data_IF_705775161647
#
_entry.id   IF_705775161647
#
_cell.length_a   1.000
_cell.length_b   1.000
_cell.length_c   1.000
_cell.angle_alpha   90.00
_cell.angle_beta   90.00
_cell.angle_gamma   90.00
#
_symmetry.space_group_name_H-M   'P 1'
#
loop_
_entity.id
_entity.type
_entity.pdbx_description
1 polymer ?
#
# COMPACT_ATOMS: atom_id res chain seq x y z
N UNK A 1 5.02 1.59 28.13
CA UNK A 1 5.67 1.60 26.70
C UNK A 1 4.05 0.49 26.49
N UNK A 2 3.69 0.51 24.88
CA UNK A 2 2.45 -0.24 24.84
C UNK A 2 3.23 -1.24 23.64
N UNK A 3 2.93 -3.02 24.08
CA UNK A 3 3.42 -3.83 23.46
C UNK A 3 3.05 -3.79 22.04
N UNK A 4 4.02 -4.52 21.13
CA UNK A 4 3.58 -4.39 19.76
C UNK A 4 2.56 -4.95 19.28
N UNK A 5 1.86 -4.09 18.60
CA UNK A 5 0.42 -4.51 17.81
C UNK A 5 0.40 -5.91 17.22
N UNK A 6 -1.08 -6.09 16.85
CA UNK A 6 -0.96 -7.73 15.76
C UNK A 6 -0.38 -7.21 14.76
N UNK A 7 0.81 -8.13 14.20
CA UNK A 7 1.52 -8.24 13.18
C UNK A 7 0.88 -8.40 11.96
N UNK A 8 0.76 -7.87 10.94
CA UNK A 8 -0.21 -8.50 9.83
C UNK A 8 0.67 -9.79 9.26
N UNK A 9 0.00 -10.75 9.26
CA UNK A 9 0.29 -12.60 9.28
C UNK A 9 -0.50 -12.34 7.92
N UNK A 10 0.23 -13.62 7.25
CA UNK A 10 -0.33 -13.89 5.93
C UNK A 10 -1.24 -15.02 6.21
N UNK A 11 -3.03 -14.77 6.39
CA UNK A 11 -3.42 -16.23 6.57
C UNK A 11 -3.53 -17.58 5.03
N UNK A 12 -2.14 -18.35 5.71
CA UNK A 12 -1.66 -19.38 5.14
C UNK A 12 -1.38 -19.41 3.64
N UNK A 13 -0.70 -18.34 2.70
CA UNK A 13 -0.29 -18.30 1.43
C UNK A 13 0.84 -18.38 1.41
N UNK A 14 1.43 -19.18 0.15
CA UNK A 14 3.04 -19.52 -0.18
C UNK A 14 4.19 -18.30 0.23
N UNK A 15 5.25 -18.95 0.38
CA UNK A 15 6.56 -18.11 0.88
C UNK A 15 6.55 -17.02 -0.33
N UNK A 16 6.22 -17.10 -1.34
CA UNK A 16 6.55 -16.21 -2.42
C UNK A 16 6.12 -14.88 -1.81
N UNK A 17 4.98 -14.45 -1.17
CA UNK A 17 4.21 -13.54 -1.30
C UNK A 17 4.58 -12.48 0.66
N UNK A 18 5.85 -13.09 1.20
CA UNK A 18 6.96 -12.44 1.90
C UNK A 18 6.64 -10.77 1.52
N UNK A 19 6.17 -9.58 2.38
CA UNK A 19 6.16 -8.46 2.34
C UNK A 19 8.11 -8.04 2.10
N UNK A 20 8.33 -8.85 0.83
CA UNK A 20 9.52 -7.95 0.50
C UNK A 20 10.09 -6.59 0.45
N UNK A 21 11.13 -6.26 1.26
CA UNK A 21 11.70 -5.00 1.42
C UNK A 21 12.55 -4.47 0.34
N UNK A 22 11.95 -4.06 -0.59
CA UNK A 22 12.88 -3.62 -1.70
C UNK A 22 13.64 -2.57 -1.40
N UNK A 23 15.21 -2.30 -2.17
CA UNK A 23 16.14 -1.36 -1.65
C UNK A 23 15.64 0.15 -1.09
N UNK A 24 14.73 0.82 -1.34
CA UNK A 24 14.13 2.20 -0.53
C UNK A 24 13.44 2.22 0.89
N UNK A 25 13.00 0.42 0.90
CA UNK A 25 13.03 0.04 2.15
C UNK A 25 13.93 -0.13 3.61
N UNK A 26 13.63 0.95 4.32
CA UNK A 26 14.62 1.02 5.61
C UNK A 26 15.56 2.50 6.11
N UNK A 27 14.58 3.38 5.53
CA UNK A 27 14.80 4.44 5.97
C UNK A 27 13.91 5.50 5.85
N UNK A 28 13.94 6.41 6.64
CA UNK A 28 12.71 7.68 7.15
C UNK A 28 11.80 6.84 8.06
N UNK A 29 10.36 6.91 7.41
CA UNK A 29 9.40 6.68 8.12
C UNK A 29 9.25 5.07 7.69
N UNK A 30 9.57 4.47 6.81
CA UNK A 30 9.70 3.47 6.73
C UNK A 30 11.08 2.53 7.29
N UNK A 31 12.05 3.25 8.18
CA UNK A 31 13.00 2.60 8.78
C UNK A 31 12.61 1.54 10.07
N UNK A 32 13.49 0.15 10.29
CA UNK A 32 12.74 -0.34 11.53
C UNK A 32 13.97 0.31 12.40
N UNK A 33 14.74 0.94 12.20
CA UNK A 33 15.41 1.52 13.69
C UNK A 33 14.88 2.55 14.11
N UNK A 34 14.35 2.60 15.68
CA UNK A 34 13.55 3.34 16.16
C UNK A 34 14.47 4.83 16.37
N UNK A 35 15.71 4.81 16.46
CA UNK A 35 16.45 6.00 15.72
C UNK A 35 16.12 6.77 15.65
N UNK A 36 15.81 6.41 14.15
CA UNK A 36 15.81 7.13 13.17
C UNK A 36 13.95 7.13 12.92
N UNK A 37 13.37 6.30 13.14
CA UNK A 37 11.82 5.74 12.83
C UNK A 37 11.22 5.85 14.75
N UNK A 38 11.22 7.03 15.52
CA UNK A 38 11.11 6.40 16.48
C UNK A 38 9.49 6.25 16.84
N UNK A 39 8.99 6.46 15.67
CA UNK A 39 7.23 6.42 15.99
C UNK A 39 6.71 5.04 14.91
N UNK A 40 7.02 4.51 14.05
CA UNK A 40 6.29 3.98 13.26
C UNK A 40 7.53 2.59 13.04
N UNK A 41 8.67 2.27 13.64
CA UNK A 41 9.52 1.04 13.41
C UNK A 41 9.02 -0.58 13.50
N UNK A 42 8.08 -0.02 14.36
CA UNK A 42 7.28 -1.29 14.65
C UNK A 42 6.00 -1.42 14.12
N UNK A 43 5.74 -0.82 13.40
CA UNK A 43 4.16 -0.81 12.28
C UNK A 43 4.15 -1.40 11.42
N UNK A 44 3.14 -2.48 10.95
CA UNK A 44 3.50 -2.95 9.81
C UNK A 44 3.56 -2.21 8.18
N UNK A 45 4.28 -2.58 7.39
CA UNK A 45 4.52 -1.64 6.66
C UNK A 45 4.24 -2.74 5.49
N UNK A 46 3.63 -1.93 4.15
CA UNK A 46 3.07 -2.42 2.31
C UNK A 46 3.96 -1.29 1.78
N UNK A 47 4.08 -1.99 0.44
CA UNK A 47 4.37 -1.19 -0.68
C UNK A 47 4.13 -1.05 -1.72
N UNK A 48 3.94 -0.07 -2.04
CA UNK A 48 2.65 0.15 -4.13
C UNK A 48 4.06 0.43 -4.69
N UNK A 49 4.47 -0.42 -5.68
CA UNK A 49 5.53 -0.26 -6.51
C UNK A 49 4.35 0.65 -7.71
N UNK A 50 5.06 1.90 -8.16
CA UNK A 50 5.28 2.66 -9.04
C UNK A 50 4.51 2.37 -10.38
N UNK A 51 4.03 1.29 -11.02
CA UNK A 51 3.74 0.51 -12.18
C UNK A 51 3.12 1.46 -13.93
N UNK A 52 1.93 2.43 -13.24
CA UNK A 52 1.09 2.86 -13.91
C UNK A 52 0.89 3.95 -14.40
N UNK A 53 2.32 4.71 -14.02
CA UNK A 53 2.52 5.70 -15.26
C UNK A 53 1.52 7.46 -14.98
N UNK A 54 0.16 7.16 -14.11
CA UNK A 54 -0.84 8.30 -14.33
C UNK A 54 -1.21 8.26 -12.93
N UNK A 55 -0.29 8.71 -12.21
CA UNK A 55 -0.71 9.42 -10.63
C UNK A 55 -1.56 8.27 -9.78
N UNK A 56 -1.75 7.19 -9.94
CA UNK A 56 -2.70 6.38 -9.32
C UNK A 56 -4.21 7.00 -9.27
N UNK A 57 -4.20 7.87 -10.35
CA UNK A 57 -5.61 8.45 -10.83
C UNK A 57 -6.45 7.43 -12.06
N UNK A 58 -6.05 6.87 -12.36
CA UNK A 58 -6.60 6.08 -13.83
C UNK A 58 -7.59 4.86 -13.02
N UNK A 59 -8.75 4.69 -13.84
CA UNK A 59 -10.05 3.99 -13.14
C UNK A 59 -10.37 3.14 -14.40
N UNK A 60 -9.77 2.61 -15.52
CA UNK A 60 -10.05 2.13 -16.57
C UNK A 60 -9.90 0.74 -16.46
N UNK A 61 -10.44 -0.69 -16.26
CA UNK A 61 -9.09 -1.71 -15.94
C UNK A 61 -9.02 -2.35 -17.65
N UNK A 62 -9.88 -1.49 -18.60
CA UNK A 62 -9.34 -2.18 -19.60
C UNK A 62 -8.16 -1.68 -20.80
N UNK A 63 -7.35 -1.69 -21.25
CA UNK A 63 -6.10 -1.57 -21.77
C UNK A 63 -6.76 -0.47 -23.13
N UNK A 64 -5.54 0.56 -23.06
CA UNK A 64 -5.84 1.20 -24.01
C UNK A 64 -4.61 1.12 -24.98
N UNK A 65 -5.08 1.38 -26.37
CA UNK A 65 -4.40 0.58 -27.23
C UNK A 65 -3.25 2.10 -27.49
N UNK A 66 -2.20 2.14 -27.76
CA UNK A 66 -1.09 2.93 -28.03
C UNK A 66 -0.34 2.37 -29.11
N UNK A 67 0.38 3.85 -29.88
CA UNK A 67 1.41 3.41 -31.05
C UNK A 67 2.53 2.02 -31.03
N UNK A 68 2.42 1.36 -32.01
CA UNK A 68 3.31 0.29 -32.43
C UNK A 68 2.21 -1.12 -31.56
N UNK A 69 0.78 -0.84 -31.45
CA UNK A 69 0.11 -2.00 -31.21
C UNK A 69 0.29 -2.37 -29.54
N UNK A 70 0.75 -1.50 -28.96
CA UNK A 70 1.03 -1.74 -27.33
C UNK A 70 -0.17 -1.75 -26.58
N UNK A 71 -0.56 -2.10 -25.42
CA UNK A 71 -1.59 -1.94 -24.16
C UNK A 71 -1.19 -1.29 -22.74
N UNK A 72 -1.56 -0.29 -22.74
CA UNK A 72 -1.41 0.43 -21.27
C UNK A 72 -2.35 0.28 -20.48
N UNK A 73 -2.03 0.13 -19.35
CA UNK A 73 -2.97 0.08 -18.74
C UNK A 73 -3.24 1.25 -17.54
N UNK A 74 -3.96 1.95 -17.39
CA UNK A 74 -4.26 3.18 -16.83
C UNK A 74 -5.42 3.18 -15.48
N UNK A 75 -5.00 2.18 -14.49
CA UNK A 75 -5.39 1.86 -13.31
C UNK A 75 -4.91 1.77 -11.71
N UNK A 76 -4.22 2.88 -11.75
CA UNK A 76 -3.95 3.22 -10.49
C UNK A 76 -4.67 3.26 -9.03
N UNK A 77 -6.06 3.86 -10.07
CA UNK A 77 -6.97 4.33 -9.07
C UNK A 77 -7.47 2.89 -8.28
N UNK A 78 -7.68 1.55 -9.09
CA UNK A 78 -8.40 0.18 -8.87
C UNK A 78 -6.92 -0.55 -8.00
N UNK A 79 -5.57 -0.27 -8.60
CA UNK A 79 -4.81 -0.89 -7.97
C UNK A 79 -4.41 -0.70 -6.28
N UNK A 80 -4.74 0.89 -6.31
CA UNK A 80 -4.70 1.15 -4.40
C UNK A 80 -5.59 0.38 -4.06
N UNK A 81 -6.90 -0.01 -4.25
CA UNK A 81 -7.85 -0.29 -4.00
C UNK A 81 -7.82 -2.13 -3.40
N UNK A 82 -7.04 -2.81 -4.68
CA UNK A 82 -6.94 -3.74 -4.52
C UNK A 82 -5.54 -4.46 -3.74
N UNK A 83 -4.90 -3.73 -3.51
CA UNK A 83 -3.80 -3.48 -2.32
C UNK A 83 -4.52 -3.34 -0.70
N UNK A 84 -5.28 -2.60 -0.37
CA UNK A 84 -6.08 -2.40 0.62
C UNK A 84 -6.95 -4.06 0.63
N UNK A 85 -7.45 -4.09 -0.50
CA UNK A 85 -8.36 -5.59 -0.36
C UNK A 85 -7.78 -6.60 -0.45
N UNK A 86 -6.13 -6.99 -0.49
CA UNK A 86 -5.57 -8.13 -0.62
C UNK A 86 -4.90 -8.17 1.48
N UNK A 87 -4.75 -6.98 1.68
CA UNK A 87 -4.06 -6.36 3.16
C UNK A 87 -5.46 -7.01 4.01
N UNK A 88 -6.71 -6.62 3.78
CA UNK A 88 -7.59 -7.02 4.18
C UNK A 88 -7.97 -8.89 4.20
N UNK A 89 -7.78 -9.03 3.20
CA UNK A 89 -8.46 -10.34 2.73
C UNK A 89 -7.53 -11.66 3.56
N UNK A 90 -6.08 -11.36 2.96
CA UNK A 90 -4.93 -12.36 3.36
C UNK A 90 -4.04 -12.07 4.03
N UNK A 91 -3.84 -10.82 4.75
CA UNK A 91 -2.86 -10.57 6.08
C UNK A 91 -3.40 -9.98 7.03
N UNK A 92 -4.61 -9.71 7.57
CA UNK A 92 -5.66 -9.16 9.03
C UNK A 92 -5.33 -7.95 9.12
N UNK A 93 -5.39 -7.03 8.02
CA UNK A 93 -6.10 -5.45 8.52
C UNK A 93 -7.16 -5.67 8.61
N UNK A 94 -7.62 -5.69 9.72
CA UNK A 94 -9.19 -5.01 10.63
C UNK A 94 -9.04 -3.81 11.16
N UNK A 95 -9.80 -3.10 10.70
CA UNK A 95 -9.90 -1.94 10.90
C UNK A 95 -11.86 -1.55 12.16
N UNK A 96 -12.19 -2.30 12.28
CA UNK A 96 -12.97 -2.91 12.94
C UNK A 96 -12.56 -2.50 14.50
N UNK A 97 -10.99 -2.68 14.63
CA UNK A 97 -10.30 -2.48 15.99
C UNK A 97 -10.13 -0.91 15.82
N UNK A 98 -10.64 -0.48 16.78
CA UNK A 98 -10.67 0.92 16.96
C UNK A 98 -8.99 1.86 17.58
N UNK A 99 -8.07 0.61 17.89
CA UNK A 99 -6.55 0.34 17.69
C UNK A 99 -5.82 0.68 16.38
N UNK A 100 -6.32 0.19 15.25
CA UNK A 100 -5.78 -0.32 14.10
C UNK A 100 -5.91 1.75 13.42
N UNK A 101 -4.51 1.92 12.79
CA UNK A 101 -4.37 3.12 12.39
C UNK A 101 -3.67 2.90 11.07
N UNK A 102 -4.50 3.25 9.92
CA UNK A 102 -3.48 3.41 8.79
C UNK A 102 -2.82 5.14 7.93
N UNK A 103 -1.70 4.80 7.92
CA UNK A 103 -1.22 5.95 6.87
C UNK A 103 -1.21 5.21 5.77
N UNK A 104 -1.70 6.28 4.87
CA UNK A 104 -1.38 5.84 3.28
C UNK A 104 -0.56 7.30 2.84
N UNK A 105 0.70 6.60 2.29
CA UNK A 105 1.89 8.00 2.08
C UNK A 105 2.46 7.78 0.84
N UNK A 106 2.99 8.16 0.56
CA UNK A 106 3.82 8.25 -0.79
C UNK A 106 4.79 9.68 -0.86
N UNK A 107 5.54 9.59 -1.85
CA UNK A 107 7.04 10.87 -2.54
C UNK A 107 6.45 10.61 -3.93
N UNK A 108 6.53 12.21 -4.59
CA UNK A 108 6.42 12.62 -5.48
C UNK A 108 5.02 12.28 -6.04
N UNK A 109 5.06 11.59 -7.65
CA UNK A 109 3.98 11.04 -7.80
C UNK A 109 2.85 10.05 -6.92
N UNK A 110 4.07 9.19 -6.30
CA UNK A 110 2.72 8.74 -4.83
C UNK A 110 2.56 9.71 -3.92
N UNK A 111 2.56 11.08 -3.44
CA UNK A 111 2.61 11.86 -2.48
C UNK A 111 0.68 12.36 -3.51
N UNK A 112 1.05 12.64 -4.52
CA UNK A 112 -0.05 12.59 -5.25
C UNK A 112 -1.02 11.95 -5.21
N UNK A 113 -0.83 10.61 -5.50
CA UNK A 113 -0.99 9.63 -5.06
C UNK A 113 -2.38 9.33 -4.53
N UNK A 114 -1.36 10.10 -2.79
CA UNK A 114 -1.74 9.42 -1.62
C UNK A 114 -3.07 10.43 -1.41
N UNK A 115 -2.98 11.38 -2.30
CA UNK A 115 -3.83 12.59 -1.65
C UNK A 115 -5.13 12.23 -2.57
N UNK A 116 -5.02 11.87 -3.70
CA UNK A 116 -5.85 11.60 -4.81
C UNK A 116 -6.61 10.21 -4.53
N UNK A 117 -6.68 9.41 -3.74
CA UNK A 117 -6.69 8.07 -2.95
C UNK A 117 -7.61 8.12 -1.82
N UNK A 118 -6.92 8.85 -1.30
CA UNK A 118 -6.98 9.11 0.69
C UNK A 118 -8.67 9.14 1.18
N UNK A 119 -9.75 9.57 0.29
CA UNK A 119 -11.25 9.29 0.66
C UNK A 119 -11.59 8.21 0.20
N UNK A 120 -11.38 7.38 -1.09
CA UNK A 120 -11.76 6.23 -1.23
C UNK A 120 -11.11 5.05 -1.08
N UNK A 121 -9.89 4.90 -0.10
CA UNK A 121 -9.20 4.22 1.04
C UNK A 121 -9.96 4.37 2.54
N UNK A 122 -10.23 5.61 2.70
CA UNK A 122 -10.34 5.59 4.02
C UNK A 122 -12.29 5.29 4.05
N UNK A 123 -12.80 5.23 2.55
CA UNK A 123 -14.57 4.24 2.44
C UNK A 123 -14.42 2.84 2.67
N UNK A 124 -13.07 2.73 2.15
CA UNK A 124 -13.49 0.96 1.22
C UNK A 124 -12.89 0.35 2.85
N UNK A 125 -12.16 1.08 3.77
CA UNK A 125 -11.90 0.84 4.92
C UNK A 125 -13.22 -0.03 6.05
N UNK A 126 -13.77 -0.79 6.23
CA UNK A 126 -14.93 -1.16 7.29
C UNK A 126 -15.30 -0.27 8.19
#
# INVERSE_FOLDING_TARGET
>A
MRGPGPLLTSKGLPLDRTLNATPLSGLGILSRDPAENPTFANANQASGHYCLSGLWTGTNPTPQFVDGNRKLYFNGRLNARAMLEILRRDYGLDDRDPEVKVIWTGQSAGGQGAQNNADQLARAMP
#
